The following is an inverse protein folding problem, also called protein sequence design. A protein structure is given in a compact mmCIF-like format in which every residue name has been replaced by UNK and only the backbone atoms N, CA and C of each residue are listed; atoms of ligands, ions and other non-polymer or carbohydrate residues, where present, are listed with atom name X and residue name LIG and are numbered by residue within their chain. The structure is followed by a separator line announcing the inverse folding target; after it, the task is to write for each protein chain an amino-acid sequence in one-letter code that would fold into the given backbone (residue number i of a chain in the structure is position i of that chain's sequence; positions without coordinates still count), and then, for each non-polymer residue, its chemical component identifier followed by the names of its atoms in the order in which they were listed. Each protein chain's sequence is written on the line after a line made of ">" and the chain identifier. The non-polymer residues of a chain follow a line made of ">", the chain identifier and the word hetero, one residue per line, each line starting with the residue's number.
data_IF_612156596589
#
_entry.id   IF_612156596589
#
_cell.length_a   1.000
_cell.length_b   1.000
_cell.length_c   1.000
_cell.angle_alpha   90.00
_cell.angle_beta   90.00
_cell.angle_gamma   90.00
#
_symmetry.space_group_name_H-M   'P 1'
#
loop_
_entity.id
_entity.type
_entity.pdbx_description
1 polymer ?
#
# COMPACT_ATOMS: atom_id res chain seq x y z
N UNK A 1 32.59 39.97 -18.19
CA UNK A 1 34.26 39.63 -17.55
C UNK A 1 33.06 39.03 -16.55
N UNK A 2 33.67 38.32 -16.21
CA UNK A 2 34.55 36.63 -15.65
C UNK A 2 34.67 36.72 -14.34
N UNK A 3 33.99 35.56 -13.32
CA UNK A 3 34.58 34.86 -12.78
C UNK A 3 33.72 33.83 -12.19
N UNK A 4 33.43 32.66 -12.54
CA UNK A 4 34.12 31.56 -12.27
C UNK A 4 35.10 31.03 -11.76
N UNK A 5 34.49 30.33 -9.76
CA UNK A 5 34.95 30.06 -8.75
C UNK A 5 34.40 28.55 -8.91
N UNK A 6 34.76 27.29 -9.23
CA UNK A 6 35.98 26.54 -9.39
C UNK A 6 36.11 25.78 -7.42
N UNK A 7 35.75 24.75 -7.46
CA UNK A 7 36.39 23.60 -6.59
C UNK A 7 35.99 23.03 -5.40
N UNK A 8 36.21 22.17 -5.17
CA UNK A 8 35.82 21.19 -3.93
C UNK A 8 34.90 19.58 -4.79
N UNK A 9 35.63 19.29 -5.07
CA UNK A 9 36.22 17.87 -4.48
C UNK A 9 35.77 16.88 -3.43
N UNK A 10 35.95 15.76 -4.00
CA UNK A 10 36.46 14.18 -3.32
C UNK A 10 36.32 14.01 -1.89
N UNK A 11 34.89 13.17 -2.09
CA UNK A 11 34.20 12.59 -0.67
C UNK A 11 34.05 11.12 -0.56
N UNK A 12 34.84 10.13 -0.70
CA UNK A 12 34.86 8.64 -0.33
C UNK A 12 33.34 7.63 -0.99
N UNK A 13 33.89 7.19 -1.59
CA UNK A 13 33.00 5.48 -1.75
C UNK A 13 33.62 4.80 -0.80
N UNK A 14 32.54 3.91 -0.07
CA UNK A 14 32.72 3.11 0.64
C UNK A 14 31.55 2.00 0.69
N UNK A 15 32.52 1.39 0.20
CA UNK A 15 31.74 -0.25 -0.26
C UNK A 15 31.75 -1.18 1.01
N UNK A 16 29.98 -1.30 1.22
CA UNK A 16 30.00 -2.23 2.50
C UNK A 16 29.82 -3.29 1.82
N UNK A 17 30.50 -4.75 1.54
CA UNK A 17 30.53 -5.71 1.80
C UNK A 17 30.01 -6.75 2.77
N UNK A 18 28.99 -7.43 2.76
CA UNK A 18 28.24 -7.49 4.08
C UNK A 18 27.32 -8.67 4.03
N UNK A 19 28.07 -9.69 3.78
CA UNK A 19 27.73 -11.38 4.47
C UNK A 19 26.18 -11.83 4.30
N UNK A 20 25.83 -12.62 2.99
CA UNK A 20 25.00 -13.88 3.16
C UNK A 20 25.36 -14.87 4.05
N UNK A 21 24.43 -14.62 5.30
CA UNK A 21 24.06 -16.07 6.01
C UNK A 21 23.21 -16.63 6.02
N UNK A 22 24.11 -18.25 5.58
CA UNK A 22 23.07 -19.20 5.17
C UNK A 22 22.88 -20.23 6.19
N UNK A 23 21.38 -20.27 6.78
CA UNK A 23 20.67 -21.23 7.44
C UNK A 23 20.92 -22.48 7.40
N UNK A 24 21.65 -23.31 7.30
CA UNK A 24 21.94 -24.71 7.26
C UNK A 24 20.61 -25.54 7.34
N UNK A 25 20.08 -26.95 6.69
CA UNK A 25 19.01 -27.31 7.18
C UNK A 25 19.35 -28.19 8.16
N UNK A 26 18.44 -28.67 8.84
CA UNK A 26 18.81 -29.87 9.97
C UNK A 26 17.49 -30.79 9.43
N UNK A 27 18.57 -32.35 8.61
CA UNK A 27 17.39 -33.20 8.83
C UNK A 27 17.53 -34.31 10.06
N UNK A 28 16.43 -34.64 10.20
CA UNK A 28 16.06 -35.22 11.43
C UNK A 28 15.08 -36.40 10.71
N UNK A 29 15.95 -37.43 10.53
CA UNK A 29 15.37 -38.69 9.96
C UNK A 29 14.21 -39.71 10.95
N UNK A 30 13.32 -40.04 10.69
CA UNK A 30 12.88 -41.29 10.91
C UNK A 30 12.69 -41.96 12.99
N UNK A 31 11.69 -42.67 12.90
CA UNK A 31 10.51 -43.82 12.87
C UNK A 31 9.40 -44.05 13.18
N UNK A 32 8.24 -44.61 12.45
CA UNK A 32 7.03 -44.55 12.67
C UNK A 32 6.85 -46.42 13.95
N UNK A 33 5.86 -46.54 14.04
CA UNK A 33 4.26 -46.43 13.86
C UNK A 33 2.84 -46.51 14.43
N UNK A 34 2.08 -46.04 13.62
CA UNK A 34 0.93 -46.76 13.65
C UNK A 34 -0.30 -46.53 12.74
N UNK A 35 -0.68 -47.41 11.78
CA UNK A 35 -1.81 -47.66 10.73
C UNK A 35 -3.12 -47.11 11.95
N UNK A 36 -4.07 -46.10 11.51
CA UNK A 36 -5.06 -45.90 11.90
C UNK A 36 -6.06 -46.05 10.33
N UNK A 37 -6.91 -46.61 10.00
CA UNK A 37 -7.63 -47.24 9.29
C UNK A 37 -8.39 -45.74 8.31
N UNK A 38 -7.92 -46.11 7.26
CA UNK A 38 -9.18 -45.37 6.00
C UNK A 38 -10.30 -45.71 6.42
N UNK A 39 -11.25 -44.00 7.15
CA UNK A 39 -12.55 -43.95 6.83
C UNK A 39 -12.57 -42.61 5.57
N UNK A 40 -12.80 -42.57 4.71
CA UNK A 40 -12.83 -41.80 4.12
C UNK A 40 -14.59 -41.26 4.29
N UNK A 41 -14.49 -39.95 4.53
CA UNK A 41 -16.32 -39.91 4.61
C UNK A 41 -16.23 -39.77 2.95
N UNK A 42 -17.28 -40.28 2.82
CA UNK A 42 -18.02 -39.96 1.16
C UNK A 42 -18.22 -39.15 1.17
N UNK A 43 -18.03 -37.69 0.23
CA UNK A 43 -19.05 -36.70 -0.44
C UNK A 43 -20.30 -37.29 -0.68
N UNK A 44 -21.33 -36.25 0.43
CA UNK A 44 -22.51 -36.25 0.16
C UNK A 44 -22.68 -35.18 0.84
N UNK A 45 -23.35 -34.09 0.06
CA UNK A 45 -24.08 -32.50 0.29
C UNK A 45 -23.71 -31.88 1.13
N UNK A 46 -22.27 -30.80 0.36
CA UNK A 46 -22.51 -29.97 0.35
C UNK A 46 -23.45 -28.43 -0.30
N UNK A 47 -24.41 -28.49 0.65
CA UNK A 47 -25.16 -27.27 0.51
C UNK A 47 -24.79 -26.44 -0.11
N UNK A 48 -24.76 -25.97 -1.08
CA UNK A 48 -24.41 -24.30 -1.55
C UNK A 48 -24.80 -23.28 -1.57
N UNK A 49 -24.32 -23.26 -0.05
CA UNK A 49 -25.43 -22.13 1.26
C UNK A 49 -23.98 -20.74 0.93
N UNK A 50 -23.63 -19.94 0.09
CA UNK A 50 -23.61 -18.63 0.42
C UNK A 50 -21.63 -18.57 0.83
N UNK A 51 -21.32 -18.73 -0.52
CA UNK A 51 -20.13 -17.79 -0.47
C UNK A 51 -20.44 -16.55 -0.50
N UNK A 52 -20.17 -15.43 0.74
CA UNK A 52 -20.58 -14.39 0.86
C UNK A 52 -20.44 -13.42 0.12
N UNK A 53 -20.93 -13.03 -0.64
CA UNK A 53 -20.93 -11.68 -1.33
C UNK A 53 -20.19 -10.76 -0.73
N UNK A 54 -18.66 -10.58 -0.72
CA UNK A 54 -18.22 -9.59 0.31
C UNK A 54 -18.80 -8.42 -0.86
N UNK A 55 -20.03 -7.59 -0.19
CA UNK A 55 -20.56 -6.72 -0.61
C UNK A 55 -19.80 -6.03 -1.04
N UNK A 56 -19.59 -5.63 -2.41
CA UNK A 56 -18.79 -4.61 -3.31
C UNK A 56 -19.26 -3.46 -2.83
N UNK A 57 -18.15 -2.69 -1.93
CA UNK A 57 -18.28 -1.44 -1.42
C UNK A 57 -19.21 -0.44 -2.26
N UNK A 58 -20.73 -0.29 -1.81
CA UNK A 58 -21.55 0.37 -2.66
C UNK A 58 -20.89 2.14 -3.32
N UNK A 59 -21.35 2.03 -4.47
CA UNK A 59 -19.99 3.17 -5.18
C UNK A 59 -20.40 4.46 -5.04
N UNK A 60 -20.38 5.31 -3.75
CA UNK A 60 -20.24 6.44 -3.88
C UNK A 60 -18.63 6.94 -4.45
N UNK A 61 -19.66 7.60 -5.47
CA UNK A 61 -18.36 8.42 -6.17
C UNK A 61 -18.18 9.63 -5.62
N UNK A 62 -17.52 9.83 -4.64
CA UNK A 62 -17.42 10.52 -3.60
C UNK A 62 -15.83 11.28 -3.96
N UNK A 63 -15.82 12.35 -5.39
CA UNK A 63 -14.75 13.36 -5.42
C UNK A 63 -15.06 14.93 -4.67
N UNK A 64 -13.80 15.16 -4.43
CA UNK A 64 -13.99 16.49 -3.80
C UNK A 64 -14.44 16.75 -2.10
N UNK A 65 -14.61 15.61 -1.74
CA UNK A 65 -14.46 15.46 -0.34
C UNK A 65 -13.10 16.02 0.00
N UNK A 66 -13.27 16.70 1.79
CA UNK A 66 -12.16 16.97 2.60
C UNK A 66 -11.45 15.45 3.34
N UNK A 67 -10.54 15.18 3.89
CA UNK A 67 -10.30 14.16 4.33
C UNK A 67 -10.50 14.72 5.91
N UNK A 68 -10.83 13.89 6.85
CA UNK A 68 -10.82 13.56 8.43
C UNK A 68 -9.42 13.08 8.64
N UNK A 69 -9.17 14.18 9.94
CA UNK A 69 -7.91 13.78 10.92
C UNK A 69 -7.71 12.20 10.91
N UNK A 70 -8.70 11.17 11.25
CA UNK A 70 -8.74 9.46 11.10
C UNK A 70 -8.14 8.86 9.75
N UNK A 71 -9.01 9.94 8.37
CA UNK A 71 -8.20 9.47 6.86
C UNK A 71 -6.84 10.06 6.98
N UNK A 72 -6.35 11.34 7.29
CA UNK A 72 -5.05 11.90 7.08
C UNK A 72 -4.26 10.90 7.55
N UNK A 73 -4.10 10.64 9.26
CA UNK A 73 -3.73 10.00 9.98
C UNK A 73 -3.45 8.13 9.00
N UNK A 74 -4.51 7.65 8.83
CA UNK A 74 -4.91 6.30 8.01
C UNK A 74 -3.66 6.12 6.78
N UNK A 75 -4.06 7.43 5.81
CA UNK A 75 -3.58 7.57 4.16
C UNK A 75 -2.13 7.90 4.72
N UNK A 76 -1.69 8.40 5.70
CA UNK A 76 0.05 8.77 6.18
C UNK A 76 0.65 7.72 6.48
N UNK A 77 -0.13 7.16 7.38
CA UNK A 77 0.94 5.76 7.84
C UNK A 77 0.65 4.74 6.28
N UNK A 78 -0.28 4.45 5.69
CA UNK A 78 -0.31 3.64 4.72
C UNK A 78 0.73 4.25 3.53
N UNK A 79 0.95 5.40 3.04
CA UNK A 79 1.65 6.16 1.87
C UNK A 79 3.32 5.74 2.68
N UNK A 80 3.47 5.94 4.21
CA UNK A 80 4.69 5.83 4.79
C UNK A 80 4.88 4.11 4.23
N UNK A 81 4.53 3.02 4.65
CA UNK A 81 4.51 1.92 4.20
C UNK A 81 4.99 1.92 2.90
N UNK A 82 3.93 2.13 1.70
CA UNK A 82 4.33 1.73 0.28
C UNK A 82 5.76 2.97 -0.21
N UNK A 83 6.49 3.90 0.33
CA UNK A 83 7.17 4.08 0.20
C UNK A 83 8.52 3.97 0.93
N UNK A 84 8.36 3.35 1.73
CA UNK A 84 9.38 2.77 2.39
C UNK A 84 10.10 4.04 3.87
N UNK A 85 8.77 4.43 4.65
CA UNK A 85 9.66 6.11 4.92
C UNK A 85 10.10 7.20 4.74
N UNK A 86 9.64 7.16 2.66
CA UNK A 86 10.86 8.11 2.12
C UNK A 86 9.79 9.59 2.52
N UNK A 87 9.96 10.83 1.80
CA UNK A 87 9.26 11.92 2.22
C UNK A 87 8.22 11.75 0.82
N UNK A 88 6.82 12.20 1.30
CA UNK A 88 5.34 11.73 0.91
C UNK A 88 4.28 13.18 0.82
N UNK A 89 3.80 13.57 0.01
CA UNK A 89 2.95 13.80 -0.51
C UNK A 89 1.54 13.15 -0.52
N UNK A 90 0.53 14.21 0.07
CA UNK A 90 -0.97 13.15 -0.07
C UNK A 90 -1.69 14.30 -0.80
N UNK A 91 -3.05 14.10 -1.77
CA UNK A 91 -3.58 15.03 -2.25
C UNK A 91 -4.58 15.33 -1.22
N UNK A 92 -5.44 16.78 -1.15
CA UNK A 92 -5.60 17.18 -0.33
C UNK A 92 -7.47 16.83 0.09
N UNK A 93 -7.42 16.58 -1.08
CA UNK A 93 -8.87 15.76 -1.38
C UNK A 93 -9.20 14.48 -2.06
N UNK A 94 -10.32 13.70 -1.77
CA UNK A 94 -10.76 12.56 -2.72
C UNK A 94 -10.82 12.57 -4.02
N UNK A 95 -10.44 11.49 -5.11
CA UNK A 95 -10.58 10.75 -6.07
C UNK A 95 -11.53 10.03 -6.72
N UNK A 96 -12.03 10.15 -8.03
CA UNK A 96 -12.74 8.99 -8.16
C UNK A 96 -11.83 7.90 -8.22
N UNK A 97 -12.52 6.93 -8.51
CA UNK A 97 -11.64 5.33 -8.20
C UNK A 97 -12.35 4.50 -9.19
N UNK A 98 -13.25 5.14 -10.28
CA UNK A 98 -13.69 4.29 -11.30
C UNK A 98 -14.00 3.11 -10.61
N UNK A 99 -14.14 1.63 -11.82
CA UNK A 99 -14.94 0.77 -10.83
C UNK A 99 -14.53 0.07 -9.27
N UNK A 100 -13.31 0.25 -9.05
CA UNK A 100 -12.99 0.22 -7.46
C UNK A 100 -14.20 0.22 -6.62
N UNK A 101 -14.74 1.76 -7.04
CA UNK A 101 -15.84 2.14 -5.55
C UNK A 101 -15.13 2.86 -4.86
N UNK A 102 -15.91 3.31 -3.61
CA UNK A 102 -14.98 3.85 -2.40
C UNK A 102 -14.14 4.50 -2.59
N UNK A 103 -13.40 5.42 -1.90
CA UNK A 103 -12.83 6.81 -1.87
C UNK A 103 -11.14 6.87 -1.83
N UNK A 104 -11.52 7.29 -3.12
CA UNK A 104 -9.56 7.18 -3.51
C UNK A 104 -8.97 8.47 -2.97
N UNK A 105 -7.27 8.42 -2.69
CA UNK A 105 -6.43 9.54 -2.24
C UNK A 105 -5.64 9.33 -2.75
N UNK A 106 -4.70 10.10 -3.74
CA UNK A 106 -3.70 10.29 -4.57
C UNK A 106 -2.43 10.38 -3.72
N UNK A 107 -1.24 9.49 -3.43
CA UNK A 107 0.34 9.98 -2.90
C UNK A 107 1.02 9.96 -3.51
N UNK A 108 2.11 10.62 -3.19
CA UNK A 108 3.23 10.26 -4.01
C UNK A 108 4.43 10.77 -3.40
N UNK A 109 5.41 10.64 -4.20
CA UNK A 109 6.91 10.74 -3.19
C UNK A 109 8.12 10.68 -4.25
N UNK A 110 8.51 11.40 -4.55
CA UNK A 110 9.87 11.86 -5.62
C UNK A 110 10.75 10.87 -5.87
N UNK A 111 10.82 10.30 -7.21
CA UNK A 111 11.70 9.69 -7.17
C UNK A 111 12.59 9.89 -7.59
N UNK A 112 14.26 8.55 -7.12
CA UNK A 112 15.12 9.07 -7.81
C UNK A 112 15.66 9.17 -9.08
N UNK A 113 15.32 9.05 -10.03
CA UNK A 113 15.25 9.94 -11.40
C UNK A 113 14.91 11.07 -11.77
N UNK A 114 14.14 11.67 -10.96
CA UNK A 114 13.36 12.68 -11.42
C UNK A 114 11.88 12.82 -11.41
N UNK A 115 11.01 13.51 -10.98
CA UNK A 115 9.69 13.22 -11.40
C UNK A 115 8.83 12.61 -9.85
N UNK A 116 7.70 12.19 -9.91
CA UNK A 116 7.27 11.33 -9.02
C UNK A 116 6.69 10.19 -9.02
N UNK A 117 6.91 9.12 -8.16
CA UNK A 117 6.17 7.93 -7.93
C UNK A 117 4.81 8.16 -7.27
N UNK A 118 3.67 7.53 -7.86
CA UNK A 118 2.41 8.26 -7.18
C UNK A 118 1.55 6.30 -7.07
N UNK A 119 0.83 6.57 -6.06
CA UNK A 119 0.18 5.73 -6.18
C UNK A 119 -1.16 6.01 -5.91
N UNK A 120 -2.61 5.54 -5.90
CA UNK A 120 -4.07 5.41 -5.42
C UNK A 120 -4.67 4.65 -4.30
N UNK A 121 -4.32 5.48 -2.99
CA UNK A 121 -4.93 4.67 -2.01
C UNK A 121 -6.29 4.71 -2.20
N UNK A 122 -7.03 3.92 -1.83
CA UNK A 122 -8.61 3.39 -1.89
C UNK A 122 -8.90 2.80 -0.76
N UNK A 123 -9.66 3.34 0.11
CA UNK A 123 -10.36 2.71 1.59
C UNK A 123 -11.79 2.81 1.22
N UNK A 124 -12.20 2.06 1.20
CA UNK A 124 -13.95 1.55 1.11
C UNK A 124 -14.74 2.11 1.78
N UNK A 125 -14.34 2.88 2.82
CA UNK A 125 -15.16 3.76 3.95
C UNK A 125 -14.31 4.82 4.33
N UNK A 126 -15.62 6.27 5.01
CA UNK A 126 -15.05 7.00 5.33
C UNK A 126 -14.59 6.28 6.96
N UNK A 127 -13.50 7.34 7.48
CA UNK A 127 -13.13 7.06 8.88
C UNK A 127 -13.55 8.24 9.92
N UNK A 128 -14.00 8.11 10.90
CA UNK A 128 -15.09 8.57 11.89
C UNK A 128 -14.32 8.47 13.13
N UNK A 129 -13.47 8.79 13.60
CA UNK A 129 -13.18 8.99 14.79
C UNK A 129 -12.59 7.66 15.74
N UNK A 130 -12.86 6.02 15.34
CA UNK A 130 -12.75 4.93 15.78
C UNK A 130 -11.53 4.08 15.18
N UNK A 131 -10.37 3.94 16.04
CA UNK A 131 -9.20 2.82 15.11
C UNK A 131 -10.17 1.68 14.34
N UNK A 132 -9.71 1.35 13.14
CA UNK A 132 -10.30 0.24 12.08
C UNK A 132 -9.54 -0.97 12.32
N UNK A 133 -9.50 -1.74 12.78
CA UNK A 133 -9.38 -3.04 13.08
C UNK A 133 -8.48 -3.26 11.57
N UNK A 134 -6.87 -3.73 11.50
CA UNK A 134 -6.60 -4.16 10.54
C UNK A 134 -6.93 -5.06 9.68
N UNK A 135 -7.32 -5.55 10.30
CA UNK A 135 -8.63 -7.47 9.40
C UNK A 135 -9.60 -6.68 8.90
N UNK A 136 -10.09 -5.47 9.73
CA UNK A 136 -11.68 -5.20 8.83
C UNK A 136 -11.12 -4.22 7.98
N UNK A 137 -9.66 -4.09 6.99
CA UNK A 137 -9.63 -2.56 6.40
C UNK A 137 -9.38 -3.16 4.79
N UNK A 138 -10.44 -2.34 4.25
CA UNK A 138 -10.39 -2.62 2.70
C UNK A 138 -9.79 -1.81 1.93
N UNK A 139 -8.42 -1.78 2.63
CA UNK A 139 -7.48 -0.47 1.46
C UNK A 139 -7.03 -1.46 0.18
N UNK A 140 -6.98 -0.50 -0.39
CA UNK A 140 -6.93 -1.12 -2.51
C UNK A 140 -5.41 -0.09 -2.49
N UNK A 141 -4.23 -0.83 -2.92
CA UNK A 141 -3.58 0.44 -3.15
C UNK A 141 -3.16 0.42 -4.80
N UNK A 142 -3.35 1.38 -5.73
CA UNK A 142 -3.19 0.92 -7.07
C UNK A 142 -2.19 1.66 -7.22
N UNK A 143 -1.33 1.33 -8.00
CA UNK A 143 0.43 1.96 -8.81
C UNK A 143 0.40 1.72 -10.05
N UNK A 144 -0.45 1.34 -11.16
CA UNK A 144 -0.44 0.96 -12.16
C UNK A 144 -0.55 2.18 -12.84
N UNK A 145 -0.34 2.86 -14.31
CA UNK A 145 -0.68 3.99 -15.00
C UNK A 145 -1.64 4.15 -15.13
N UNK A 146 -2.57 3.23 -15.33
CA UNK A 146 -3.93 3.40 -15.70
C UNK A 146 -4.53 3.92 -14.74
N UNK A 147 -4.75 3.11 -13.71
CA UNK A 147 -5.43 3.68 -12.13
C UNK A 147 -4.62 5.00 -11.78
N UNK A 148 -3.36 5.10 -12.07
CA UNK A 148 -3.02 6.68 -10.98
C UNK A 148 -3.08 7.53 -12.58
N UNK A 149 -3.80 7.55 -13.31
CA UNK A 149 -3.74 8.46 -14.39
C UNK A 149 -4.09 10.04 -13.69
N UNK A 150 -5.02 9.68 -12.76
CA UNK A 150 -5.85 11.07 -12.42
C UNK A 150 -4.72 11.92 -11.01
N UNK A 151 -3.79 11.31 -10.45
CA UNK A 151 -3.25 11.61 -9.65
C UNK A 151 -1.75 12.41 -10.24
N UNK A 152 -1.78 12.61 -11.41
CA UNK A 152 -0.93 13.17 -12.09
C UNK A 152 -1.50 14.57 -13.05
N UNK A 153 -2.84 14.82 -12.91
CA UNK A 153 -3.34 15.70 -13.33
C UNK A 153 -3.15 17.13 -12.59
N UNK A 154 -2.96 17.97 -12.97
CA UNK A 154 -2.27 19.37 -12.77
C UNK A 154 -3.41 20.13 -11.63
N UNK A 155 -4.43 19.49 -11.35
CA UNK A 155 -5.69 20.66 -10.76
C UNK A 155 -5.51 19.86 -9.29
N UNK A 156 -4.50 18.79 -9.13
CA UNK A 156 -4.57 18.11 -7.82
C UNK A 156 -3.59 19.19 -6.78
N UNK A 157 -3.71 19.31 -5.59
CA UNK A 157 -2.76 19.80 -4.21
C UNK A 157 -2.94 18.98 -3.68
N UNK A 158 -1.58 18.97 -3.64
CA UNK A 158 -0.97 17.69 -2.72
C UNK A 158 -0.43 18.92 -1.49
N UNK A 159 -0.10 18.13 -0.76
CA UNK A 159 0.62 18.75 0.93
C UNK A 159 1.16 17.34 1.23
N UNK A 160 2.48 17.92 2.29
CA UNK A 160 3.84 17.05 2.66
C UNK A 160 2.77 16.16 3.81
N UNK A 161 2.79 14.62 3.64
CA UNK A 161 2.23 14.25 4.29
C UNK A 161 2.92 13.86 5.60
N UNK A 162 3.13 13.90 6.91
CA UNK A 162 4.33 13.46 7.85
C UNK A 162 3.25 12.05 8.60
N UNK A 163 4.24 11.33 8.94
CA UNK A 163 3.82 10.08 10.22
C UNK A 163 3.89 10.28 11.11
N UNK A 164 2.36 10.82 11.82
CA UNK A 164 2.13 10.93 12.49
C UNK A 164 2.68 9.61 13.98
#
# INVERSE_FOLDING_TARGET
>A
MSALRRSGALGVLLLVAGSLSACAATNGTASPPAAIAAAFPTAADAEPDKIAHRAAPSAAPVSGGKLTPAEIAYVNGTAAAIYRRRAVERATSFVPTGEVGGYGICVRSPAAKGGYNVALVVIARRLYGEPISQVDDDTVVLRRAVDTGICRATSMTYVSAHAG
#
